data_IF_103901977342
#
_entry.id   IF_103901977342
#
_cell.length_a   1.000
_cell.length_b   1.000
_cell.length_c   1.000
_cell.angle_alpha   90.00
_cell.angle_beta   90.00
_cell.angle_gamma   90.00
#
_symmetry.space_group_name_H-M   'P 1'
#
loop_
_entity.id
_entity.type
_entity.pdbx_description
1 polymer ?
#
# COMPACT_ATOMS: atom_id res chain seq x y z
N UNK A 1 1.65 -8.89 -5.22
CA UNK A 1 0.77 -7.66 -4.39
C UNK A 1 1.33 -6.13 -4.42
N UNK A 2 3.09 -5.93 -4.25
CA UNK A 2 3.22 -4.55 -4.20
C UNK A 2 3.36 -4.26 -5.26
N UNK A 3 3.10 -3.97 -6.45
CA UNK A 3 3.07 -3.66 -7.50
C UNK A 3 1.51 -3.19 -7.87
N UNK A 4 0.53 -3.87 -7.49
CA UNK A 4 -0.69 -3.19 -7.27
C UNK A 4 -0.57 -1.54 -6.57
N UNK A 5 0.26 -1.98 -5.44
CA UNK A 5 0.27 -0.39 -4.63
C UNK A 5 1.29 0.47 -5.30
N UNK A 6 1.92 -0.08 -6.15
CA UNK A 6 2.98 0.81 -6.97
C UNK A 6 2.32 1.61 -7.81
N UNK A 7 1.26 0.96 -9.08
CA UNK A 7 0.73 1.43 -9.71
C UNK A 7 -0.14 2.53 -9.24
N UNK A 8 -1.03 2.10 -8.32
CA UNK A 8 -1.38 3.13 -7.47
C UNK A 8 -1.09 4.70 -7.25
N UNK A 9 0.16 4.01 -6.53
CA UNK A 9 1.21 5.64 -6.67
C UNK A 9 1.45 6.42 -7.46
N UNK A 10 1.95 5.53 -8.74
CA UNK A 10 1.88 6.54 -10.24
C UNK A 10 0.40 7.06 -10.45
N UNK A 11 -0.51 6.17 -10.35
CA UNK A 11 -1.59 6.93 -11.28
C UNK A 11 -2.40 8.02 -10.21
N UNK A 12 -1.82 8.16 -9.00
CA UNK A 12 -2.52 9.16 -8.16
C UNK A 12 -1.58 10.39 -7.72
N UNK A 13 -0.18 10.08 -8.35
CA UNK A 13 1.19 11.08 -7.92
C UNK A 13 1.43 11.09 -6.65
N UNK A 14 1.34 9.70 -5.75
CA UNK A 14 1.64 9.91 -4.62
C UNK A 14 2.78 9.55 -4.07
N UNK A 15 3.56 9.49 -3.06
CA UNK A 15 5.24 8.94 -2.81
C UNK A 15 4.45 7.69 -1.56
N UNK A 16 5.11 6.59 -1.15
CA UNK A 16 5.03 6.33 -0.25
C UNK A 16 5.10 6.91 0.71
N UNK A 17 5.91 7.57 1.17
CA UNK A 17 5.80 8.51 2.20
C UNK A 17 4.59 9.11 2.60
N UNK A 18 4.00 9.92 1.44
CA UNK A 18 2.70 10.37 1.67
C UNK A 18 1.58 9.53 2.18
N UNK A 19 1.43 8.34 1.52
CA UNK A 19 1.05 6.91 2.15
C UNK A 19 0.71 6.99 3.30
N UNK A 20 2.42 6.78 3.92
CA UNK A 20 2.65 6.35 5.34
C UNK A 20 1.73 7.57 6.25
N UNK A 21 2.13 8.90 5.79
CA UNK A 21 1.94 9.86 5.97
C UNK A 21 0.69 10.12 7.10
N UNK A 22 -0.66 9.63 5.45
CA UNK A 22 -1.65 9.89 5.58
C UNK A 22 -2.28 8.96 6.44
N UNK A 23 -1.82 7.65 5.98
CA UNK A 23 -2.71 6.13 6.65
C UNK A 23 -2.18 5.59 8.51
N UNK A 24 -0.88 6.15 8.51
CA UNK A 24 -0.41 5.75 10.14
C UNK A 24 0.28 4.69 9.55
N UNK A 25 0.47 4.28 8.40
CA UNK A 25 1.32 2.77 8.36
C UNK A 25 2.70 3.17 8.23
N UNK A 26 3.45 2.67 8.90
CA UNK A 26 4.84 2.87 8.70
C UNK A 26 5.92 2.80 7.43
N UNK A 27 6.74 3.95 7.05
CA UNK A 27 7.15 3.36 6.33
C UNK A 27 7.92 2.15 5.96
N UNK A 28 8.45 1.72 7.51
CA UNK A 28 9.22 0.73 7.41
C UNK A 28 8.77 -0.84 6.86
N UNK A 29 7.25 -0.34 6.97
CA UNK A 29 6.43 -1.44 6.91
C UNK A 29 5.87 -1.75 5.00
N UNK A 30 5.90 -0.43 4.48
CA UNK A 30 5.76 -0.61 3.13
C UNK A 30 7.22 -0.92 2.54
N UNK A 31 8.01 -0.34 2.94
CA UNK A 31 10.05 -0.55 2.38
C UNK A 31 10.02 -2.02 2.46
N UNK A 32 9.67 -2.82 3.63
CA UNK A 32 9.54 -4.40 3.58
C UNK A 32 9.30 -4.46 3.03
N UNK A 33 7.59 -4.68 2.67
CA UNK A 33 7.05 -5.03 1.52
C UNK A 33 7.20 -4.85 0.02
N UNK A 34 8.09 -3.62 -0.20
CA UNK A 34 8.16 -3.33 -1.40
C UNK A 34 10.23 -4.91 -1.90
N UNK A 35 10.42 -4.89 -1.03
CA UNK A 35 11.67 -5.33 -1.15
C UNK A 35 11.27 -6.68 -0.84
N UNK A 36 10.06 -7.42 -0.77
CA UNK A 36 9.45 -8.73 -0.35
C UNK A 36 9.95 -9.26 0.62
N UNK A 37 10.23 -8.77 2.37
CA UNK A 37 10.62 -9.21 2.81
C UNK A 37 9.63 -9.64 4.23
N UNK A 38 8.58 -8.66 3.47
CA UNK A 38 7.37 -9.26 4.56
C UNK A 38 6.42 -8.99 3.89
N UNK A 39 5.36 -9.64 3.71
CA UNK A 39 3.85 -9.18 3.51
C UNK A 39 2.98 -8.18 4.09
N UNK A 40 2.22 -6.92 3.84
CA UNK A 40 1.00 -6.36 4.72
C UNK A 40 0.28 -7.12 4.70
N UNK A 41 -0.02 -7.23 6.00
CA UNK A 41 -1.37 -7.99 6.78
C UNK A 41 -2.18 -7.43 6.20
N UNK A 42 -3.64 -8.38 6.19
CA UNK A 42 -5.00 -8.03 5.48
C UNK A 42 -5.57 -6.87 6.42
N UNK A 43 -5.34 -6.19 7.48
CA UNK A 43 -6.01 -5.18 8.28
C UNK A 43 -5.31 -4.19 7.38
N UNK A 44 -4.28 -4.18 7.08
CA UNK A 44 -3.64 -3.22 6.58
C UNK A 44 -3.64 -3.04 4.62
N UNK A 45 -3.77 -4.14 4.19
CA UNK A 45 -4.36 -3.83 3.43
C UNK A 45 -5.84 -3.18 3.35
N UNK A 46 -6.63 -3.17 4.32
CA UNK A 46 -7.90 -2.86 3.83
C UNK A 46 -8.17 -1.12 4.27
N UNK A 47 -6.98 -0.50 4.82
CA UNK A 47 -6.84 0.45 5.14
C UNK A 47 -6.31 1.30 3.96
N UNK A 48 -4.95 0.52 3.03
CA UNK A 48 -4.76 1.24 1.91
C UNK A 48 -5.71 1.08 0.78
N UNK A 49 -6.71 0.14 0.56
CA UNK A 49 -7.59 -0.40 -0.36
C UNK A 49 -8.63 1.03 0.11
N UNK A 50 -9.12 1.74 1.28
CA UNK A 50 -9.93 2.41 1.67
C UNK A 50 -9.36 3.84 0.83
N UNK A 51 -7.69 3.93 1.32
CA UNK A 51 -7.35 5.15 1.04
C UNK A 51 -7.50 5.64 -0.13
N UNK A 52 -7.40 4.46 -1.34
CA UNK A 52 -7.17 4.96 -2.64
C UNK A 52 -8.58 4.96 -3.01
N UNK A 53 -9.41 3.96 -2.37
CA UNK A 53 -11.08 4.07 -3.08
C UNK A 53 -11.20 2.55 -3.81
N UNK A 54 -10.34 1.86 -3.63
CA UNK A 54 -10.17 0.23 -4.30
C UNK A 54 -10.74 -0.40 -3.41
N UNK A 55 -11.25 -1.57 -3.45
CA UNK A 55 -11.35 -3.05 -3.48
C UNK A 55 -10.55 -3.80 -2.48
N UNK A 56 -9.99 -4.51 -1.79
CA UNK A 56 -8.85 -5.05 -1.23
C UNK A 56 -9.05 -6.00 -2.05
N UNK A 57 -9.82 -6.94 -3.11
CA UNK A 57 -9.08 -7.77 -4.26
C UNK A 57 -8.23 -7.23 -5.14
N UNK A 58 -8.29 -5.95 -5.24
CA UNK A 58 -7.53 -5.43 -6.05
C UNK A 58 -5.91 -5.66 -5.54
N UNK A 59 -5.36 -5.39 -4.43
CA UNK A 59 -4.41 -5.91 -4.47
C UNK A 59 -3.60 -7.48 -4.61
N UNK A 60 -4.73 -8.28 -4.28
CA UNK A 60 -4.85 -10.04 -3.97
C UNK A 60 -4.69 -10.84 -5.60
N UNK A 61 -5.23 -9.56 -6.15
CA UNK A 61 -5.26 -10.09 -8.33
C UNK A 61 -3.84 -10.43 -9.21
#
# INVERSE_FOLDING_TARGET
MYEKFAELLDKTNKTAYQVSKDTGIAQSVLSDWKRGRSNVKTDKLKILADYFGVSIEYFLE
#
